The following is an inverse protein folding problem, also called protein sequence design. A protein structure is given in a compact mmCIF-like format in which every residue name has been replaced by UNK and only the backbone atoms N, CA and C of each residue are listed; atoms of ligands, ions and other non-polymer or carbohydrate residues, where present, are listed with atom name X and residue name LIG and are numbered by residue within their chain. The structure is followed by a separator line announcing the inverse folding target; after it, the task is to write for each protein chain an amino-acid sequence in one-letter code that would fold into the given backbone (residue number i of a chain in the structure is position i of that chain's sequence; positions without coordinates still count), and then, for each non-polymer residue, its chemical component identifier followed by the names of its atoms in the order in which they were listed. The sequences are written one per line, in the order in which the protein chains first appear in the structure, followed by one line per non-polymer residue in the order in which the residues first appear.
data_IF_207562983344
#
_entry.id   IF_207562983344
#
_cell.length_a   1.000
_cell.length_b   1.000
_cell.length_c   1.000
_cell.angle_alpha   90.00
_cell.angle_beta   90.00
_cell.angle_gamma   90.00
#
_symmetry.space_group_name_H-M   'P 1'
#
loop_
_entity.id
_entity.type
_entity.pdbx_description
1 polymer ?
#
# COMPACT_ATOMS: atom_id res chain seq x y z
N UNK A 1 -8.54 8.59 8.11
CA UNK A 1 -10.01 9.24 7.00
C UNK A 1 -8.92 10.21 5.85
N UNK A 2 -8.86 11.51 6.85
CA UNK A 2 -8.81 12.60 6.50
C UNK A 2 -7.36 12.39 5.08
N UNK A 3 -6.23 11.85 4.87
CA UNK A 3 -5.78 11.64 4.31
C UNK A 3 -6.12 11.09 2.57
N UNK A 4 -6.94 9.85 3.31
CA UNK A 4 -7.46 9.18 2.23
C UNK A 4 -8.57 10.04 1.21
N UNK A 5 -9.22 11.06 1.79
CA UNK A 5 -10.46 11.40 0.95
C UNK A 5 -9.45 12.76 0.42
N UNK A 6 -8.44 12.95 0.66
CA UNK A 6 -7.68 14.44 -0.18
C UNK A 6 -6.73 14.02 -1.52
N UNK A 7 -6.42 12.59 -1.38
CA UNK A 7 -5.55 12.06 -2.44
C UNK A 7 -6.17 11.76 -3.79
N UNK A 8 -5.43 12.79 -4.68
CA UNK A 8 -5.68 12.25 -6.17
C UNK A 8 -4.44 11.07 -6.25
N UNK A 9 -4.89 9.87 -6.71
CA UNK A 9 -3.86 8.77 -6.96
C UNK A 9 -3.31 9.31 -8.20
N UNK A 10 -3.85 9.48 -9.15
CA UNK A 10 -3.54 9.09 -10.47
C UNK A 10 -2.45 9.98 -10.63
N UNK A 11 -2.12 10.96 -10.51
CA UNK A 11 -1.01 12.26 -11.03
C UNK A 11 0.14 11.26 -9.87
N UNK A 12 -0.17 10.73 -8.64
CA UNK A 12 1.37 10.59 -8.09
C UNK A 12 1.24 9.03 -8.75
N UNK A 13 1.07 8.22 -8.93
CA UNK A 13 1.40 6.87 -9.71
C UNK A 13 1.84 7.35 -11.18
N UNK A 14 0.93 7.96 -11.85
CA UNK A 14 1.83 8.89 -13.04
C UNK A 14 3.31 9.06 -13.05
N UNK A 15 2.91 10.14 -12.01
CA UNK A 15 4.69 10.32 -11.49
C UNK A 15 6.00 9.63 -11.44
N UNK A 16 5.28 7.99 -10.40
CA UNK A 16 6.28 7.36 -9.90
C UNK A 16 6.48 6.63 -10.74
N UNK A 17 5.73 6.29 -11.66
CA UNK A 17 5.80 5.37 -13.23
C UNK A 17 6.63 6.22 -14.34
N UNK A 18 7.21 7.30 -14.07
CA UNK A 18 7.95 8.25 -15.11
C UNK A 18 6.63 8.49 -16.41
N UNK A 19 5.80 8.60 -16.21
CA UNK A 19 4.47 8.87 -16.80
C UNK A 19 4.05 7.67 -17.71
N UNK A 20 4.59 6.47 -17.50
CA UNK A 20 4.48 4.57 -18.17
C UNK A 20 3.12 4.53 -18.06
N UNK A 21 2.32 4.32 -18.47
CA UNK A 21 1.00 3.86 -17.93
C UNK A 21 1.43 2.01 -17.64
N UNK A 22 2.33 1.83 -18.51
CA UNK A 22 2.64 0.22 -18.63
C UNK A 22 2.67 -0.57 -17.30
N UNK A 23 3.77 0.70 -16.64
CA UNK A 23 4.03 0.63 -15.01
C UNK A 23 3.54 0.94 -14.03
N UNK A 24 2.27 0.92 -13.79
CA UNK A 24 1.64 0.75 -12.93
C UNK A 24 0.21 0.54 -13.18
N UNK A 25 -0.84 0.34 -12.28
CA UNK A 25 -1.99 -0.14 -12.25
C UNK A 25 -2.69 0.83 -10.73
N UNK A 26 -3.59 1.56 -11.61
CA UNK A 26 -5.05 1.98 -10.60
C UNK A 26 -6.50 0.95 -10.01
N UNK A 27 -5.50 0.39 -8.57
CA UNK A 27 -6.30 -0.57 -7.85
C UNK A 27 -6.80 -0.82 -6.90
N UNK A 28 -7.65 -0.63 -6.18
CA UNK A 28 -7.92 -0.74 -4.78
C UNK A 28 -7.93 -1.80 -4.00
N UNK A 29 -7.89 -3.03 -4.68
CA UNK A 29 -8.08 -4.74 -4.17
C UNK A 29 -6.68 -4.68 -3.32
N UNK A 30 -7.04 -5.16 -2.03
CA UNK A 30 -5.49 -5.65 -1.39
C UNK A 30 -5.07 -7.17 -2.09
N UNK A 31 -5.37 -7.59 -3.00
CA UNK A 31 -5.01 -8.26 -3.75
C UNK A 31 -4.61 -8.01 -5.24
N UNK A 32 -3.47 -8.89 -5.67
CA UNK A 32 -3.34 -8.25 -7.12
C UNK A 32 -4.16 -9.04 -8.38
N UNK A 33 -4.80 -8.15 -9.50
CA UNK A 33 -5.42 -8.98 -10.41
C UNK A 33 -5.13 -10.22 -11.51
N UNK A 34 -4.09 -10.40 -11.38
CA UNK A 34 -3.34 -11.98 -11.66
C UNK A 34 -3.91 -12.99 -10.77
N UNK A 35 -4.36 -12.84 -9.72
CA UNK A 35 -5.26 -13.91 -9.05
C UNK A 35 -6.84 -13.18 -8.96
N UNK A 36 -7.92 -13.77 -9.61
CA UNK A 36 -8.82 -13.29 -9.90
C UNK A 36 -9.60 -13.83 -8.50
N UNK A 37 -9.40 -14.91 -8.20
CA UNK A 37 -10.26 -15.39 -7.07
C UNK A 37 -10.16 -14.52 -5.93
N UNK A 38 -9.20 -14.09 -5.75
CA UNK A 38 -9.57 -12.78 -4.74
C UNK A 38 -9.53 -11.48 -4.88
N UNK A 39 -9.87 -11.11 -6.27
CA UNK A 39 -9.99 -9.89 -6.78
C UNK A 39 -11.36 -9.47 -6.51
N UNK A 40 -11.74 -8.55 -5.23
CA UNK A 40 -12.71 -7.83 -5.18
C UNK A 40 -13.68 -6.92 -6.37
N UNK A 41 -14.91 -6.92 -6.51
CA UNK A 41 -15.80 -5.95 -7.02
C UNK A 41 -16.60 -5.11 -5.63
N UNK A 42 -16.33 -4.50 -5.34
CA UNK A 42 -17.00 -3.15 -3.83
C UNK A 42 -17.29 -1.65 -4.45
N UNK A 43 -18.34 -1.85 -5.12
CA UNK A 43 -18.60 -0.36 -5.38
C UNK A 43 -18.73 0.74 -4.01
N UNK A 44 -18.33 1.71 -4.67
CA UNK A 44 -18.63 3.01 -3.28
C UNK A 44 -17.41 2.95 -1.68
N UNK A 45 -16.19 2.11 -2.00
CA UNK A 45 -15.58 2.34 -1.31
C UNK A 45 -14.53 3.41 -1.23
N UNK A 46 -13.97 4.25 -0.39
CA UNK A 46 -13.77 4.85 -0.49
C UNK A 46 -12.18 5.24 -0.23
N UNK A 47 -11.98 5.04 -1.71
CA UNK A 47 -10.43 5.17 -2.56
C UNK A 47 -10.42 6.31 -3.55
N UNK A 48 -9.83 6.75 -3.57
CA UNK A 48 -9.26 8.30 -4.85
C UNK A 48 -10.34 8.79 -4.59
N UNK A 49 -10.97 9.02 -3.64
CA UNK A 49 -12.12 10.23 -3.90
C UNK A 49 -11.98 11.68 -4.13
N UNK A 50 -10.49 12.04 -3.89
CA UNK A 50 -10.38 13.33 -4.17
C UNK A 50 -11.02 14.69 -3.85
N UNK A 51 -11.48 14.31 -2.60
CA UNK A 51 -12.68 15.40 -1.90
C UNK A 51 -11.80 16.15 -0.52
N UNK A 52 -11.53 17.24 -1.09
CA UNK A 52 -10.66 18.30 -0.39
C UNK A 52 -11.52 18.55 0.53
N UNK A 53 -12.93 18.59 0.43
CA UNK A 53 -13.73 19.27 1.76
C UNK A 53 -13.52 18.11 2.86
N UNK A 54 -14.28 17.19 1.96
CA UNK A 54 -13.93 16.12 2.83
C UNK A 54 -13.26 16.31 3.98
N UNK A 55 -11.81 16.19 3.03
CA UNK A 55 -10.92 15.71 3.94
C UNK A 55 -10.60 16.87 5.08
N UNK A 56 -10.57 18.73 4.92
CA UNK A 56 -10.79 19.60 5.51
C UNK A 56 -11.88 19.33 6.67
N UNK A 57 -13.07 19.07 6.08
CA UNK A 57 -13.98 18.92 7.23
C UNK A 57 -13.48 17.46 8.46
N UNK A 58 -12.92 16.42 8.14
CA UNK A 58 -12.29 15.54 8.79
C UNK A 58 -11.26 15.55 9.72
N UNK A 59 -10.36 16.70 9.33
CA UNK A 59 -9.36 17.39 10.52
C UNK A 59 -10.11 18.25 11.53
N UNK A 60 -11.04 18.89 10.84
CA UNK A 60 -11.89 19.78 12.00
C UNK A 60 -12.61 18.75 13.03
N UNK A 61 -12.90 17.52 12.37
CA UNK A 61 -13.59 16.88 13.51
C UNK A 61 -12.87 16.11 14.17
N UNK A 62 -11.63 15.81 13.88
CA UNK A 62 -10.22 15.06 14.20
C UNK A 62 -9.77 16.09 15.50
N UNK A 63 -10.17 17.58 15.45
CA UNK A 63 -9.98 18.49 16.22
C UNK A 63 -8.26 18.62 15.95
N UNK A 64 -7.95 18.32 14.88
CA UNK A 64 -5.98 19.02 14.50
C UNK A 64 -6.23 20.53 14.46
N UNK A 65 -5.12 21.41 14.86
CA UNK A 65 -5.12 22.43 15.15
C UNK A 65 -3.41 22.74 14.43
N UNK A 66 -2.64 21.98 13.45
CA UNK A 66 -1.60 22.37 12.59
C UNK A 66 -0.04 21.63 13.55
N UNK A 67 -0.68 20.73 14.23
CA UNK A 67 0.84 19.90 14.89
C UNK A 67 1.60 19.26 13.70
N UNK A 68 2.97 19.47 13.75
CA UNK A 68 3.42 18.64 13.01
C UNK A 68 3.05 17.11 12.39
N UNK A 69 2.86 16.99 11.59
CA UNK A 69 2.46 15.63 10.88
C UNK A 69 3.93 14.56 10.03
N UNK A 70 4.60 13.66 11.23
CA UNK A 70 5.68 13.38 10.60
C UNK A 70 5.56 11.97 9.52
N UNK A 71 5.94 12.37 8.29
CA UNK A 71 5.45 11.60 7.31
C UNK A 71 7.01 11.13 6.90
N UNK A 72 7.13 10.11 7.07
CA UNK A 72 8.82 9.25 6.94
C UNK A 72 9.01 8.95 5.43
N UNK A 73 9.70 9.27 4.72
CA UNK A 73 10.44 8.74 3.45
C UNK A 73 11.86 8.02 3.34
N UNK A 74 12.28 7.88 2.19
CA UNK A 74 13.62 7.69 1.76
C UNK A 74 14.02 7.70 0.32
N UNK A 75 15.10 8.31 0.07
CA UNK A 75 15.78 8.09 -1.41
C UNK A 75 15.98 7.31 -1.88
N UNK A 76 16.47 6.32 -1.41
CA UNK A 76 17.30 5.05 -1.83
C UNK A 76 16.28 4.25 -2.69
N UNK A 77 15.00 4.52 -2.53
CA UNK A 77 13.82 4.19 -3.22
C UNK A 77 13.28 5.25 -4.16
N UNK A 78 13.52 5.94 -4.89
CA UNK A 78 13.23 6.97 -5.88
C UNK A 78 11.41 7.54 -5.82
N UNK A 79 11.00 6.08 -6.23
CA UNK A 79 9.64 6.21 -5.97
C UNK A 79 8.75 6.07 -4.70
N UNK A 80 9.36 6.22 -3.68
CA UNK A 80 9.12 6.10 -2.16
C UNK A 80 9.27 7.46 -2.41
N UNK A 81 10.13 8.50 -2.40
CA UNK A 81 10.63 9.80 -2.08
C UNK A 81 9.88 10.74 -3.03
N UNK A 82 9.40 10.17 -4.50
CA UNK A 82 8.57 11.09 -5.13
C UNK A 82 7.09 10.90 -5.27
N UNK A 83 6.34 9.79 -4.39
CA UNK A 83 6.00 9.30 -3.77
C UNK A 83 4.84 10.78 -2.49
N UNK A 84 6.15 10.24 -1.97
CA UNK A 84 5.85 11.11 -0.54
C UNK A 84 6.02 12.49 -0.95
N UNK A 85 6.47 13.19 -1.77
CA UNK A 85 6.83 14.74 -2.43
C UNK A 85 5.29 15.24 -2.68
N UNK A 86 4.44 14.52 -3.55
CA UNK A 86 3.46 15.10 -4.28
C UNK A 86 2.15 14.83 -3.09
N UNK A 87 1.88 13.34 -2.25
CA UNK A 87 1.72 13.01 -1.58
C UNK A 87 1.39 14.32 -0.17
N UNK A 88 2.64 15.00 0.31
CA UNK A 88 3.04 16.17 1.17
C UNK A 88 2.46 17.42 0.22
N UNK A 89 2.37 18.03 -0.60
CA UNK A 89 1.58 18.76 -1.66
C UNK A 89 -0.08 18.28 -1.29
N UNK A 90 -0.46 17.23 -2.05
CA UNK A 90 -1.93 17.66 -1.82
C UNK A 90 -2.35 17.21 -0.40
N UNK A 91 -1.21 17.04 0.99
CA UNK A 91 -2.18 16.76 2.29
C UNK A 91 -2.01 18.43 2.83
N UNK A 92 -0.63 18.70 2.30
CA UNK A 92 -0.70 20.55 2.82
C UNK A 92 -2.19 21.68 1.88
N UNK A 93 -2.24 21.16 0.89
CA UNK A 93 -3.62 21.67 0.32
C UNK A 93 -4.83 21.26 0.92
N UNK A 94 -4.92 20.61 2.13
CA UNK A 94 -5.96 20.50 2.76
C UNK A 94 -6.16 20.78 4.47
N UNK A 95 -4.81 21.71 4.79
CA UNK A 95 -4.32 21.55 6.06
C UNK A 95 -3.36 21.14 6.93
N UNK A 96 -2.85 20.09 6.43
CA UNK A 96 -1.58 19.56 7.07
C UNK A 96 -0.41 20.19 7.24
N UNK A 97 -0.21 20.09 8.98
CA UNK A 97 1.43 20.40 8.38
C UNK A 97 1.94 19.43 8.74
N UNK A 98 3.16 18.94 7.45
CA UNK A 98 3.74 18.07 6.89
C UNK A 98 5.14 18.17 7.07
N UNK A 99 5.43 17.39 8.64
CA UNK A 99 6.86 17.22 8.65
C UNK A 99 7.80 16.20 7.71
N UNK A 100 8.24 16.13 6.78
CA UNK A 100 8.67 15.28 5.45
C UNK A 100 9.91 14.71 6.28
N UNK A 101 10.06 13.74 6.95
CA UNK A 101 11.29 13.03 7.09
C UNK A 101 11.62 12.35 6.12
N UNK A 102 13.16 12.27 5.40
CA UNK A 102 13.99 11.87 4.83
C UNK A 102 15.08 11.30 5.39
N UNK A 103 14.80 9.90 5.33
CA UNK A 103 16.15 9.20 6.05
C UNK A 103 16.75 8.15 5.13
N UNK A 104 17.74 7.87 5.71
CA UNK A 104 18.30 6.09 4.74
C UNK A 104 17.08 5.29 5.19
N UNK A 105 17.09 3.95 4.41
CA UNK A 105 16.37 2.98 4.48
C UNK A 105 16.64 2.21 5.80
N UNK A 106 17.73 2.20 5.65
CA UNK A 106 17.92 1.68 7.45
C UNK A 106 17.65 1.73 8.50
N UNK A 107 17.62 3.22 8.76
CA UNK A 107 17.15 4.23 9.45
C UNK A 107 15.02 4.30 9.79
N UNK A 108 14.93 4.14 8.45
CA UNK A 108 13.54 3.75 8.47
C UNK A 108 12.90 2.84 8.52
N UNK A 109 13.85 1.56 8.27
CA UNK A 109 13.03 0.36 8.70
C UNK A 109 13.22 -0.04 10.45
N UNK A 110 14.49 0.75 11.08
CA UNK A 110 14.86 0.78 12.53
C UNK A 110 13.33 1.90 13.32
N UNK A 111 13.28 2.71 12.91
CA UNK A 111 12.51 3.82 13.40
C UNK A 111 10.74 3.24 12.94
N UNK A 112 10.04 2.90 12.02
CA UNK A 112 9.14 2.71 11.84
C UNK A 112 8.79 1.37 12.95
N UNK A 113 9.41 0.61 13.67
CA UNK A 113 9.27 -0.24 15.10
C UNK A 113 8.87 0.41 16.28
N UNK A 114 8.98 1.80 16.07
CA UNK A 114 8.80 2.60 17.36
C UNK A 114 7.34 3.52 16.84
N UNK A 115 6.18 3.51 17.07
CA UNK A 115 4.99 3.93 16.96
C UNK A 115 5.10 5.31 17.40
N UNK A 116 6.17 6.37 18.39
CA UNK A 116 6.37 7.29 18.90
C UNK A 116 7.18 8.15 17.87
N UNK A 117 7.79 7.59 16.79
CA UNK A 117 8.35 8.47 16.31
C UNK A 117 8.76 8.72 14.59
N UNK A 118 7.12 8.62 14.73
CA UNK A 118 6.53 8.84 12.86
C UNK A 118 4.84 9.05 13.29
N UNK A 119 4.27 9.55 12.99
CA UNK A 119 2.99 9.12 12.27
C UNK A 119 2.52 8.74 11.16
N UNK A 120 3.35 8.73 10.22
CA UNK A 120 2.92 7.68 8.66
C UNK A 120 4.69 7.68 8.01
N UNK A 121 4.48 6.44 7.37
CA UNK A 121 5.49 6.00 6.38
C UNK A 121 5.58 5.76 5.15
N UNK A 122 6.39 5.66 4.26
CA UNK A 122 6.45 5.29 2.77
C UNK A 122 6.67 3.98 2.99
N UNK A 123 5.85 3.18 2.31
CA UNK A 123 6.04 1.80 2.00
C UNK A 123 5.94 0.94 0.55
N UNK A 124 6.83 -0.15 0.64
CA UNK A 124 5.98 -1.17 -0.74
C UNK A 124 5.72 -2.34 0.09
N UNK A 125 4.79 -3.09 -0.85
CA UNK A 125 4.92 -4.77 -0.21
C UNK A 125 4.95 -5.59 -1.46
N UNK A 126 5.47 -6.09 -1.43
CA UNK A 126 5.69 -7.66 -2.65
C UNK A 126 4.37 -8.24 -2.41
N UNK A 127 3.57 -7.95 -3.54
CA UNK A 127 2.59 -8.98 -3.61
C UNK A 127 2.41 -10.12 -4.64
N UNK A 128 4.01 -10.31 -5.51
CA UNK A 128 3.75 -11.80 -5.58
C UNK A 128 3.62 -13.29 -5.08
N UNK A 129 3.84 -13.09 -3.56
CA UNK A 129 4.04 -14.42 -2.36
C UNK A 129 2.87 -14.53 -2.12
N UNK A 130 1.43 -12.95 -2.21
CA UNK A 130 0.03 -13.41 -1.53
C UNK A 130 -0.57 -14.27 -2.21
N UNK A 131 -0.80 -15.42 -1.98
CA UNK A 131 -1.80 -16.54 -3.18
C UNK A 131 -2.79 -17.16 -1.95
N UNK A 132 -2.81 -16.38 -0.66
CA UNK A 132 -3.39 -16.31 0.15
C UNK A 132 -4.09 -15.29 0.84
N UNK A 133 -5.63 -14.80 1.45
CA UNK A 133 -5.81 -13.31 1.85
C UNK A 133 -5.28 -13.44 3.41
N UNK A 134 -5.01 -14.50 3.91
CA UNK A 134 -4.44 -15.03 5.51
C UNK A 134 -2.95 -14.30 5.13
N UNK A 135 -2.47 -14.12 4.46
CA UNK A 135 -1.25 -13.82 4.05
C UNK A 135 -0.95 -11.95 4.55
N UNK A 136 -1.84 -11.53 4.30
CA UNK A 136 -1.66 -10.23 3.74
C UNK A 136 -0.87 -9.66 5.33
N UNK A 137 0.30 -8.95 5.35
CA UNK A 137 1.02 -8.50 6.16
C UNK A 137 0.23 -7.29 6.72
N UNK A 138 0.13 -6.38 6.21
CA UNK A 138 -0.63 -4.56 6.55
C UNK A 138 -1.89 -5.22 7.36
N UNK A 139 -2.43 -6.11 7.34
CA UNK A 139 -3.81 -6.37 8.39
C UNK A 139 -3.28 -7.04 9.85
N UNK A 140 -2.00 -7.26 9.76
CA UNK A 140 -1.92 -8.47 11.03
C UNK A 140 -1.15 -7.17 12.30
N UNK A 141 -1.66 -7.13 13.62
CA UNK A 141 -1.09 -6.62 14.93
C UNK A 141 0.10 -6.42 14.69
N UNK A 142 1.07 -7.38 13.79
CA UNK A 142 3.21 -7.03 13.97
C UNK A 142 3.21 -6.43 13.28
N UNK A 143 2.57 -5.81 12.53
CA UNK A 143 3.21 -5.12 11.27
C UNK A 143 3.20 -3.69 11.82
N UNK A 144 4.36 -2.70 11.36
CA UNK A 144 4.49 -1.33 11.54
C UNK A 144 3.55 -0.95 10.84
N UNK A 145 3.08 -0.09 11.35
CA UNK A 145 1.71 0.98 11.29
C UNK A 145 0.49 0.27 12.12
N UNK A 146 1.05 -0.29 13.12
CA UNK A 146 0.11 -0.83 14.26
C UNK A 146 -1.48 -0.66 14.08
N UNK A 147 -1.95 -1.56 12.69
CA UNK A 147 -3.15 -1.79 12.58
C UNK A 147 -3.72 -3.14 13.64
N UNK A 148 -4.09 -2.90 14.65
CA UNK A 148 -4.49 -3.64 15.37
C UNK A 148 -6.15 -3.45 15.79
N UNK A 149 -6.74 -3.43 14.50
CA UNK A 149 -8.44 -3.49 14.83
C UNK A 149 -8.76 -5.18 15.33
N UNK A 150 -9.84 -4.52 15.61
CA UNK A 150 -10.66 -5.78 16.75
C UNK A 150 -11.44 -6.84 15.28
N UNK A 151 -12.22 -5.92 14.22
CA UNK A 151 -12.59 -6.71 13.37
C UNK A 151 -11.88 -7.32 12.34
N UNK A 152 -11.05 -6.68 11.79
CA UNK A 152 -9.80 -6.87 11.17
C UNK A 152 -9.12 -8.45 11.33
N UNK A 153 -9.11 -8.41 13.02
CA UNK A 153 -8.35 -9.48 13.38
C UNK A 153 -9.57 -10.58 13.54
N UNK A 154 -11.16 -10.52 13.92
CA UNK A 154 -11.56 -11.31 13.81
C UNK A 154 -12.30 -12.23 12.78
N UNK A 155 -12.01 -10.95 11.34
CA UNK A 155 -11.79 -11.56 9.80
C UNK A 155 -10.84 -12.47 9.61
N UNK A 156 -9.52 -12.12 9.51
CA UNK A 156 -8.37 -12.81 9.42
C UNK A 156 -8.66 -14.42 10.41
N UNK A 157 -9.30 -14.10 11.61
CA UNK A 157 -9.50 -15.73 12.80
C UNK A 157 -9.98 -16.39 11.38
N UNK A 158 -11.10 -16.16 11.42
CA UNK A 158 -12.64 -16.68 10.46
C UNK A 158 -11.62 -17.24 9.13
N UNK A 159 -11.20 -16.33 8.44
CA UNK A 159 -10.53 -16.67 6.97
C UNK A 159 -9.55 -17.80 7.52
N UNK A 160 -9.02 -17.89 8.40
CA UNK A 160 -8.00 -19.32 8.67
C UNK A 160 -8.33 -20.61 8.97
N UNK A 161 -9.45 -20.42 9.06
CA UNK A 161 -10.45 -21.60 9.37
C UNK A 161 -11.61 -21.93 8.65
N UNK A 162 -11.98 -21.10 7.68
CA UNK A 162 -12.85 -21.25 6.68
C UNK A 162 -12.35 -21.86 5.54
N UNK A 163 -13.20 -23.17 5.11
CA UNK A 163 -12.52 -23.91 4.27
C UNK A 163 -13.40 -23.86 2.65
N UNK A 164 -14.84 -23.30 2.73
CA UNK A 164 -15.79 -22.71 2.29
C UNK A 164 -15.27 -21.77 0.85
N UNK A 165 -14.84 -22.06 -0.35
CA UNK A 165 -14.59 -20.83 -0.87
C UNK A 165 -15.38 -19.68 -1.04
N UNK A 166 -16.73 -19.84 -0.97
CA UNK A 166 -17.44 -18.43 -1.25
C UNK A 166 -17.62 -17.89 0.07
N UNK A 167 -17.31 -18.57 1.44
CA UNK A 167 -17.40 -18.08 2.67
C UNK A 167 -16.19 -17.27 2.60
N UNK A 168 -14.75 -17.90 2.09
CA UNK A 168 -13.55 -17.05 2.47
C UNK A 168 -13.88 -15.70 1.66
N UNK A 169 -14.47 -16.25 0.28
CA UNK A 169 -14.55 -14.64 -0.40
C UNK A 169 -15.29 -13.37 0.31
N UNK A 170 -16.45 -13.78 0.95
CA UNK A 170 -17.04 -12.91 1.43
C UNK A 170 -16.26 -12.56 2.84
N UNK A 171 -16.06 -13.37 3.22
CA UNK A 171 -14.97 -12.67 4.79
C UNK A 171 -13.92 -12.01 4.00
N UNK A 172 -13.28 -11.96 3.06
CA UNK A 172 -12.03 -11.01 2.18
C UNK A 172 -12.99 -9.68 1.70
N UNK A 173 -13.80 -9.88 1.43
CA UNK A 173 -14.65 -8.68 0.85
C UNK A 173 -15.41 -7.69 2.27
N UNK A 174 -15.52 -8.09 2.89
CA UNK A 174 -16.37 -7.94 4.50
C UNK A 174 -14.65 -7.13 4.93
N UNK A 175 -13.07 -7.66 4.99
CA UNK A 175 -11.92 -7.29 5.00
C UNK A 175 -12.10 -6.15 4.41
N UNK A 176 -11.99 -6.06 3.09
CA UNK A 176 -11.96 -4.51 2.36
C UNK A 176 -12.46 -3.62 2.45
N UNK A 177 -14.01 -3.53 2.78
CA UNK A 177 -14.56 -2.40 3.60
C UNK A 177 -14.33 -2.01 5.17
N UNK A 178 -13.73 -2.45 6.01
CA UNK A 178 -13.44 -2.56 7.60
C UNK A 178 -12.18 -1.95 6.88
N UNK A 179 -11.20 -2.14 6.16
CA UNK A 179 -9.83 -1.64 5.81
C UNK A 179 -9.79 -0.30 5.10
N UNK A 180 -11.12 -0.13 4.19
CA UNK A 180 -11.16 1.03 3.50
C UNK A 180 -11.90 2.20 4.81
N UNK A 181 -12.46 1.84 5.54
CA UNK A 181 -13.53 2.44 6.68
C UNK A 181 -12.45 3.00 7.91
N UNK A 182 -11.61 2.34 8.71
CA UNK A 182 -10.39 2.36 9.33
C UNK A 182 -9.34 3.06 8.84
N UNK A 183 -9.43 3.24 7.53
CA UNK A 183 -7.99 3.63 6.39
C UNK A 183 -6.57 3.39 7.39
N UNK A 184 -5.78 2.22 7.57
CA UNK A 184 -4.55 2.14 8.52
C UNK A 184 -3.93 2.03 7.68
N UNK A 185 -3.69 1.88 6.49
CA UNK A 185 -2.95 1.86 5.55
C UNK A 185 -3.86 2.82 4.11
N UNK A 186 -3.00 3.76 3.39
CA UNK A 186 -3.41 4.31 2.62
C UNK A 186 -3.24 3.73 1.26
N UNK A 187 -3.62 3.21 0.45
CA UNK A 187 -3.39 1.80 -1.26
C UNK A 187 -3.36 3.29 -2.05
N UNK A 188 -2.48 2.74 -2.83
CA UNK A 188 -2.17 3.67 -4.34
C UNK A 188 -2.67 3.07 -5.04
N UNK A 189 -2.16 1.89 -5.49
CA UNK A 189 -2.50 1.04 -6.84
C UNK A 189 -1.33 0.08 -6.49
N UNK A 190 -1.03 -1.00 -7.72
CA UNK A 190 0.29 -1.82 -7.76
C UNK A 190 0.73 -0.79 -9.19
N UNK A 191 2.50 -0.46 -8.50
CA UNK A 191 3.39 -0.31 -8.97
C UNK A 191 4.71 -1.44 -10.03
N UNK A 192 4.68 -1.89 -11.02
CA UNK A 192 5.64 -3.00 -11.59
C UNK A 192 7.06 -2.72 -11.46
N UNK A 193 7.60 -3.78 -10.72
CA UNK A 193 9.06 -3.72 -10.91
C UNK A 193 9.53 -4.18 -12.21
N UNK A 194 10.40 -3.63 -13.12
CA UNK A 194 11.05 -4.05 -14.34
C UNK A 194 12.33 -4.62 -13.29
N UNK A 195 12.82 -5.32 -14.77
CA UNK A 195 13.98 -6.80 -14.76
C UNK A 195 14.49 -6.85 -15.91
N UNK A 196 15.71 -6.77 -16.23
CA UNK A 196 16.60 -6.47 -16.90
C UNK A 196 17.34 -7.62 -16.49
N UNK A 197 17.35 -8.68 -17.65
CA UNK A 197 18.60 -9.21 -18.02
C UNK A 197 19.35 -9.90 -18.98
N UNK A 198 20.29 -10.02 -19.23
CA UNK A 198 20.96 -10.58 -20.45
C UNK A 198 20.11 -11.51 -21.68
N UNK A 199 20.21 -11.68 -22.47
CA UNK A 199 19.79 -12.31 -23.58
C UNK A 199 20.56 -13.78 -23.60
N UNK A 200 21.85 -13.98 -22.88
CA UNK A 200 22.68 -14.91 -22.82
C UNK A 200 21.98 -15.63 -21.55
N UNK A 201 20.95 -15.55 -20.97
CA UNK A 201 20.45 -15.84 -19.68
C UNK A 201 18.99 -16.54 -19.93
N UNK A 202 18.99 -17.87 -19.87
CA UNK A 202 18.05 -18.47 -20.59
C UNK A 202 17.21 -19.47 -18.85
N UNK A 203 16.39 -19.97 -18.95
CA UNK A 203 15.54 -20.46 -18.03
C UNK A 203 15.01 -19.99 -16.89
N UNK A 204 15.16 -18.32 -17.07
CA UNK A 204 14.45 -17.60 -15.94
C UNK A 204 13.02 -17.21 -16.36
N UNK A 205 12.33 -17.33 -14.81
CA UNK A 205 11.20 -17.38 -14.84
C UNK A 205 10.67 -15.83 -14.63
N UNK A 206 10.02 -14.89 -15.56
CA UNK A 206 9.51 -14.49 -15.45
C UNK A 206 8.19 -13.81 -14.41
N UNK A 207 7.91 -14.49 -13.46
CA UNK A 207 6.40 -14.51 -13.06
C UNK A 207 6.81 -14.52 -11.73
N UNK A 208 8.17 -14.57 -11.21
CA UNK A 208 8.38 -15.03 -10.12
C UNK A 208 9.06 -13.80 -9.16
N UNK A 209 8.26 -13.27 -8.21
CA UNK A 209 8.86 -12.10 -7.36
C UNK A 209 10.12 -12.28 -6.49
N UNK A 210 10.39 -13.87 -6.39
CA UNK A 210 11.71 -14.00 -6.20
C UNK A 210 12.40 -14.74 -7.12
N UNK A 211 13.43 -14.39 -7.31
CA UNK A 211 14.89 -15.03 -8.60
C UNK A 211 15.05 -16.14 -7.80
N UNK A 212 14.49 -17.10 -9.07
CA UNK A 212 14.88 -18.75 -8.75
C UNK A 212 15.56 -18.84 -9.86
N UNK A 213 16.99 -19.31 -9.10
CA UNK A 213 18.14 -20.04 -9.70
C UNK A 213 18.31 -20.81 -10.60
N UNK A 214 17.41 -21.65 -10.10
CA UNK A 214 17.48 -23.79 -10.31
C UNK A 214 17.96 -24.17 -11.20
N UNK A 215 16.75 -23.37 -12.65
CA UNK A 215 16.77 -23.56 -13.89
C UNK A 215 17.39 -22.47 -14.95
N UNK A 216 18.35 -21.64 -14.29
CA UNK A 216 18.78 -20.56 -15.03
C UNK A 216 20.15 -20.93 -15.37
N UNK A 217 20.86 -20.81 -16.70
CA UNK A 217 21.68 -21.21 -17.01
C UNK A 217 22.27 -19.98 -18.15
N UNK A 218 23.24 -20.09 -18.85
CA UNK A 218 24.12 -19.07 -19.52
C UNK A 218 24.09 -19.81 -20.93
N UNK A 219 23.74 -19.30 -22.39
CA UNK A 219 23.53 -19.55 -23.49
C UNK A 219 25.11 -19.00 -23.92
N UNK A 220 25.98 -19.64 -24.40
CA UNK A 220 27.70 -19.01 -24.56
C UNK A 220 27.91 -19.00 -26.04
#
# INVERSE_FOLDING_TARGET
QAWQAAIDIEPIMKNVAGGRSEFYRMDYNLSVAELPEWHVKIPGLPWNERNKEKAKRLLQEAGYKGEPFRFMTTQEYKWMYDFALITKQQLEDVGFNIDLQVVDWATLIKRRNNPKEYDAFTTGIGMGAMYDPTHHDVVSCGWPGWTCDAEIQRIQSELAREIDPKKRFALWEQQHRVFYEQAPVIRYGDLFGLRAIRSTVKGFDENIERMRVTNVWLDR
#
